data_IF_663738618031
#
_entry.id   IF_663738618031
#
_cell.length_a   1.000
_cell.length_b   1.000
_cell.length_c   1.000
_cell.angle_alpha   90.00
_cell.angle_beta   90.00
_cell.angle_gamma   90.00
#
_symmetry.space_group_name_H-M   'P 1'
#
loop_
_entity.id
_entity.type
_entity.pdbx_description
1 polymer ?
#
# COMPACT_ATOMS: atom_id res chain seq x y z
N UNK A 1 -57.73 -6.30 17.77
CA UNK A 1 -56.82 -7.79 17.70
C UNK A 1 -56.15 -7.58 15.75
N UNK A 2 -54.90 -6.86 16.26
CA UNK A 2 -54.04 -6.85 15.04
C UNK A 2 -54.36 -8.31 13.86
N UNK A 3 -54.07 -7.67 12.83
CA UNK A 3 -54.29 -8.87 11.48
C UNK A 3 -52.79 -9.06 11.21
N UNK A 4 -52.63 -10.52 11.88
CA UNK A 4 -51.09 -10.71 10.75
C UNK A 4 -51.36 -10.71 9.38
N UNK A 5 -51.11 -10.19 9.24
CA UNK A 5 -50.57 -10.49 7.08
C UNK A 5 -50.08 -10.72 7.00
N UNK A 6 -49.77 -12.22 6.78
CA UNK A 6 -48.25 -12.94 5.82
C UNK A 6 -48.64 -12.38 4.47
N UNK A 7 -47.11 -12.78 4.20
CA UNK A 7 -46.67 -12.14 3.23
C UNK A 7 -47.48 -13.20 1.59
N UNK A 8 -47.26 -12.68 0.79
CA UNK A 8 -48.56 -13.23 -0.52
C UNK A 8 -47.03 -13.81 -1.54
N UNK A 9 -47.47 -15.19 -1.41
CA UNK A 9 -46.59 -15.68 -3.05
C UNK A 9 -45.79 -14.79 -4.02
N UNK A 10 -46.43 -13.97 -4.56
CA UNK A 10 -46.24 -12.90 -5.54
C UNK A 10 -45.04 -12.16 -5.35
N UNK A 11 -45.71 -11.70 -4.17
CA UNK A 11 -44.68 -10.36 -3.15
C UNK A 11 -43.67 -11.11 -2.99
N UNK A 12 -43.50 -12.33 -2.19
CA UNK A 12 -42.13 -12.86 -2.14
C UNK A 12 -41.11 -13.11 -3.57
N UNK A 13 -41.67 -13.59 -4.62
CA UNK A 13 -41.13 -13.55 -6.04
C UNK A 13 -41.13 -12.13 -6.56
N UNK A 14 -41.58 -11.05 -6.46
CA UNK A 14 -41.60 -9.40 -6.63
C UNK A 14 -40.12 -9.21 -5.86
N UNK A 15 -39.67 -9.72 -4.88
CA UNK A 15 -38.75 -9.52 -3.77
C UNK A 15 -37.70 -9.96 -4.33
N UNK A 16 -37.65 -11.30 -4.14
CA UNK A 16 -36.73 -12.56 -4.99
C UNK A 16 -36.12 -11.49 -5.80
N UNK A 17 -36.66 -11.47 -7.42
CA UNK A 17 -36.33 -10.60 -8.55
C UNK A 17 -35.51 -9.14 -8.22
N UNK A 18 -36.28 -8.41 -7.81
CA UNK A 18 -35.93 -7.13 -7.15
C UNK A 18 -34.05 -7.46 -6.81
N UNK A 19 -33.80 -8.03 -5.57
CA UNK A 19 -33.15 -8.91 -4.80
C UNK A 19 -32.08 -9.16 -5.98
N UNK A 20 -32.62 -10.53 -6.70
CA UNK A 20 -31.50 -10.92 -8.35
C UNK A 20 -31.15 -9.39 -9.05
N UNK A 21 -31.44 -8.66 -9.39
CA UNK A 21 -31.39 -7.84 -10.13
C UNK A 21 -30.52 -6.66 -9.03
N UNK A 22 -30.61 -5.93 -7.94
CA UNK A 22 -29.86 -5.76 -7.35
C UNK A 22 -28.60 -6.12 -6.91
N UNK A 23 -28.44 -7.71 -6.89
CA UNK A 23 -27.29 -8.49 -6.41
C UNK A 23 -26.21 -8.26 -7.69
N UNK A 24 -26.68 -8.51 -8.71
CA UNK A 24 -26.16 -8.36 -10.21
C UNK A 24 -25.43 -6.55 -10.53
N UNK A 25 -26.28 -5.72 -9.90
CA UNK A 25 -24.78 -4.69 -10.32
C UNK A 25 -23.98 -4.66 -9.29
N UNK A 26 -24.22 -5.02 -8.12
CA UNK A 26 -23.55 -5.09 -6.81
C UNK A 26 -21.73 -5.56 -7.21
N UNK A 27 -21.90 -7.11 -7.82
CA UNK A 27 -20.80 -7.62 -8.39
C UNK A 27 -19.72 -6.57 -8.95
N UNK A 28 -20.40 -6.06 -10.10
CA UNK A 28 -19.34 -4.79 -10.85
C UNK A 28 -18.99 -3.89 -10.56
N UNK A 29 -19.22 -3.15 -9.33
CA UNK A 29 -18.72 -2.50 -8.66
C UNK A 29 -17.37 -3.00 -7.18
N UNK A 30 -17.58 -4.53 -7.09
CA UNK A 30 -17.04 -3.95 -6.08
C UNK A 30 -14.92 -4.51 -6.61
N UNK A 31 -14.78 -4.73 -7.91
CA UNK A 31 -13.80 -5.28 -8.87
C UNK A 31 -12.94 -3.98 -8.46
N UNK A 32 -13.39 -2.64 -9.10
CA UNK A 32 -12.68 -1.66 -8.95
C UNK A 32 -12.29 -0.60 -7.41
N UNK A 33 -13.14 -1.46 -6.84
CA UNK A 33 -12.99 -0.81 -5.30
C UNK A 33 -12.29 -1.68 -4.86
N UNK A 34 -11.99 -2.90 -4.70
CA UNK A 34 -10.54 -3.04 -4.22
C UNK A 34 -9.26 -3.40 -5.01
N UNK A 35 -9.24 -2.70 -6.18
CA UNK A 35 -8.03 -2.13 -6.40
C UNK A 35 -8.06 -0.55 -5.94
N UNK A 36 -8.46 -0.05 -5.73
CA UNK A 36 -8.28 1.31 -5.02
C UNK A 36 -8.03 1.37 -3.89
N UNK A 37 -8.50 0.23 -3.25
CA UNK A 37 -7.83 -0.55 -1.80
C UNK A 37 -6.85 -1.04 -1.75
N UNK A 38 -5.61 -1.55 -2.60
CA UNK A 38 -4.98 -2.05 -2.93
C UNK A 38 -3.79 -1.11 -3.01
N UNK A 39 -4.00 0.21 -3.82
CA UNK A 39 -2.85 0.81 -4.09
C UNK A 39 -3.37 1.94 -2.83
N UNK A 40 -3.95 2.75 -2.37
CA UNK A 40 -4.41 2.99 -0.61
C UNK A 40 -3.24 2.40 0.46
N UNK A 41 -3.44 0.80 0.35
CA UNK A 41 -2.30 0.36 1.36
C UNK A 41 -1.48 0.11 0.77
N UNK A 42 -0.52 0.67 -0.52
CA UNK A 42 0.38 0.31 -1.09
C UNK A 42 0.87 1.56 -0.48
N UNK A 43 0.30 3.27 -0.75
CA UNK A 43 1.07 4.00 -0.46
C UNK A 43 1.22 4.11 0.97
N UNK A 44 0.23 3.87 1.74
CA UNK A 44 0.10 3.80 3.14
C UNK A 44 1.29 3.45 3.88
N UNK A 45 1.21 1.96 3.28
CA UNK A 45 2.62 1.33 3.54
C UNK A 45 4.27 1.96 3.11
N UNK A 46 4.06 2.83 2.59
CA UNK A 46 5.61 3.30 1.85
C UNK A 46 5.44 4.71 3.06
N UNK A 47 4.30 5.69 3.14
CA UNK A 47 3.96 6.85 3.73
C UNK A 47 4.97 6.50 5.19
N UNK A 48 4.09 5.06 5.73
CA UNK A 48 4.45 4.88 7.25
C UNK A 48 6.06 4.31 7.58
N UNK A 49 6.48 3.42 6.30
CA UNK A 49 7.78 3.39 6.45
C UNK A 49 8.83 4.79 6.30
N UNK A 50 8.42 5.40 5.53
CA UNK A 50 9.35 6.57 5.41
C UNK A 50 9.29 7.81 6.48
N UNK A 51 7.90 7.79 6.82
CA UNK A 51 8.13 8.38 8.60
C UNK A 51 8.53 7.66 9.90
N UNK A 52 8.56 6.50 9.24
CA UNK A 52 9.44 5.55 10.54
C UNK A 52 11.15 5.47 10.20
N UNK A 53 11.74 6.10 9.15
CA UNK A 53 13.22 6.01 8.75
C UNK A 53 13.34 7.60 9.24
N UNK A 54 12.26 8.27 9.33
CA UNK A 54 12.73 9.78 9.25
C UNK A 54 12.84 9.92 10.98
N UNK A 55 11.73 9.05 11.39
CA UNK A 55 11.81 9.53 13.29
C UNK A 55 12.95 8.53 13.99
N UNK A 56 13.23 7.56 12.99
CA UNK A 56 14.70 6.46 12.97
C UNK A 56 16.03 7.19 13.05
N UNK A 57 16.19 8.38 12.02
CA UNK A 57 17.25 9.12 11.96
C UNK A 57 17.34 9.93 12.66
N UNK A 58 16.25 10.94 13.63
CA UNK A 58 16.42 11.51 14.31
C UNK A 58 16.72 11.42 15.54
N UNK A 59 15.82 10.08 15.75
CA UNK A 59 16.53 9.58 17.58
C UNK A 59 18.32 8.57 17.35
N UNK A 60 18.56 8.60 16.53
CA UNK A 60 19.73 8.05 16.18
C UNK A 60 20.55 8.60 15.60
N UNK A 61 20.39 9.66 15.48
CA UNK A 61 20.96 11.30 14.90
C UNK A 61 22.23 11.03 13.84
N UNK A 62 21.40 9.97 13.02
CA UNK A 62 22.16 9.38 11.97
C UNK A 62 21.78 9.53 10.58
N UNK A 63 22.61 9.61 9.77
CA UNK A 63 22.14 9.51 7.95
C UNK A 63 21.23 8.39 7.70
N UNK A 64 20.13 7.92 7.52
CA UNK A 64 19.53 7.08 7.15
C UNK A 64 19.31 6.85 5.81
N UNK A 65 19.13 5.66 5.47
CA UNK A 65 19.00 5.55 3.43
C UNK A 65 17.78 4.55 3.79
N UNK A 66 16.94 5.17 2.42
CA UNK A 66 15.62 4.17 2.11
C UNK A 66 16.00 4.24 1.12
N UNK A 67 16.30 2.53 0.22
CA UNK A 67 16.14 1.71 -1.09
C UNK A 67 14.92 1.28 -1.33
N UNK A 68 14.42 1.49 -2.62
CA UNK A 68 13.16 1.12 -3.17
C UNK A 68 14.00 0.17 -4.42
N UNK A 69 14.13 -1.38 -3.86
CA UNK A 69 14.30 -2.53 -4.90
C UNK A 69 13.12 -3.14 -4.97
N UNK A 70 13.00 -3.28 -6.40
CA UNK A 70 12.20 -3.68 -7.45
C UNK A 70 12.08 -5.39 -7.36
N UNK A 71 10.36 -6.54 -6.94
CA UNK A 71 9.53 -5.76 -7.47
C UNK A 71 9.00 -4.53 -6.35
N UNK A 72 8.70 -5.36 -4.86
CA UNK A 72 8.07 -4.86 -4.18
C UNK A 72 8.96 -4.57 -2.83
N UNK A 73 10.40 -4.51 -2.98
CA UNK A 73 10.77 -4.49 -1.27
C UNK A 73 11.77 -2.76 -0.67
N UNK A 74 10.89 -2.57 0.27
CA UNK A 74 11.49 -1.31 0.61
C UNK A 74 12.47 -1.69 1.98
N UNK A 75 13.76 -1.24 1.68
CA UNK A 75 14.95 -1.24 2.55
C UNK A 75 15.24 -0.08 2.98
N UNK A 76 15.72 -0.10 4.70
CA UNK A 76 16.15 1.01 5.28
C UNK A 76 17.37 0.30 6.33
N UNK A 77 18.42 1.41 5.93
CA UNK A 77 19.82 1.20 6.22
C UNK A 77 20.17 2.85 7.28
N UNK A 78 21.06 2.49 8.01
CA UNK A 78 21.30 3.40 8.89
C UNK A 78 23.24 3.66 8.10
N UNK A 79 23.90 4.80 8.44
CA UNK A 79 25.10 4.96 8.24
C UNK A 79 25.68 4.72 9.68
N UNK A 80 26.41 4.04 9.44
CA UNK A 80 27.73 3.75 10.52
C UNK A 80 28.96 4.94 10.83
N UNK A 81 28.70 5.14 12.13
CA UNK A 81 29.83 6.64 12.08
C UNK A 81 31.25 6.21 11.37
N UNK A 82 31.46 7.73 11.49
CA UNK A 82 33.04 7.86 10.31
C UNK A 82 34.39 7.10 11.27
N UNK A 83 34.25 6.97 12.63
CA UNK A 83 34.87 6.19 13.34
C UNK A 83 34.85 4.92 12.91
N UNK A 84 34.15 4.26 12.64
CA UNK A 84 33.93 2.59 12.76
C UNK A 84 33.63 2.40 10.62
N UNK A 85 34.31 3.21 9.82
CA UNK A 85 34.27 3.48 8.71
C UNK A 85 33.20 3.82 7.83
N UNK A 86 32.31 4.57 8.32
CA UNK A 86 31.11 4.88 7.47
C UNK A 86 29.88 3.92 6.77
N UNK A 87 30.03 2.48 7.19
CA UNK A 87 29.55 1.46 5.89
C UNK A 87 27.78 1.75 6.84
N UNK A 88 27.29 1.15 5.45
CA UNK A 88 25.58 1.01 5.44
C UNK A 88 25.16 -0.13 6.40
N UNK A 89 24.42 0.05 7.15
CA UNK A 89 23.80 -1.15 8.38
C UNK A 89 22.71 -1.14 8.24
N UNK A 90 21.61 -2.32 7.46
CA UNK A 90 20.56 -2.80 7.86
C UNK A 90 20.12 -2.84 9.33
N UNK A 91 18.91 -1.87 9.06
CA UNK A 91 18.00 -1.54 10.13
C UNK A 91 16.63 -2.24 9.69
N UNK A 92 16.04 -2.11 8.98
CA UNK A 92 14.76 -2.76 8.49
C UNK A 92 14.41 -3.12 6.86
N UNK A 93 13.26 -4.19 6.98
CA UNK A 93 12.51 -4.39 5.54
C UNK A 93 11.23 -3.99 6.10
N UNK A 94 10.17 -3.82 4.41
CA UNK A 94 9.36 -4.18 4.62
C UNK A 94 8.84 -4.33 2.97
N UNK A 95 7.65 -5.40 3.03
CA UNK A 95 7.23 -5.39 1.35
C UNK A 95 5.70 -4.40 1.03
N UNK A 96 5.51 -3.47 -0.32
CA UNK A 96 3.95 -3.71 -0.86
C UNK A 96 3.15 -5.05 -1.10
N UNK A 97 1.91 -4.51 -0.83
CA UNK A 97 0.87 -5.62 -1.28
C UNK A 97 1.27 -6.99 -2.59
N UNK A 98 1.34 -7.57 -2.64
CA UNK A 98 1.73 -8.88 -3.53
C UNK A 98 1.28 -8.28 -5.15
N UNK A 99 0.18 -7.16 -5.19
CA UNK A 99 0.13 -7.03 -6.43
C UNK A 99 0.80 -5.69 -6.94
N UNK A 100 1.39 -5.27 -6.53
CA UNK A 100 1.69 -3.59 -6.22
C UNK A 100 3.39 -4.12 -6.20
N UNK A 101 3.91 -2.97 -7.57
CA UNK A 101 5.66 -3.12 -7.54
C UNK A 101 5.97 -1.19 -7.65
N UNK A 102 7.22 -1.21 -7.82
CA UNK A 102 8.35 -0.21 -7.47
C UNK A 102 8.17 0.02 -9.45
N UNK A 103 8.19 0.63 -10.11
CA UNK A 103 8.55 1.08 -11.18
C UNK A 103 9.19 2.44 -11.00
N UNK A 104 10.54 2.25 -12.04
CA UNK A 104 11.68 3.44 -12.43
C UNK A 104 11.40 4.28 -13.08
N UNK A 105 10.93 5.79 -13.12
CA UNK A 105 10.46 6.61 -13.72
C UNK A 105 12.08 7.38 -14.22
N UNK A 106 12.43 6.90 -15.54
CA UNK A 106 13.51 7.74 -16.05
C UNK A 106 13.40 9.25 -16.37
N UNK A 107 14.35 9.78 -15.92
CA UNK A 107 14.32 11.15 -16.27
C UNK A 107 14.36 11.99 -15.13
N UNK A 108 14.23 11.51 -14.31
CA UNK A 108 14.19 12.13 -12.66
C UNK A 108 15.50 12.45 -12.28
N UNK A 109 16.59 13.71 -12.41
CA UNK A 109 17.33 14.29 -11.72
C UNK A 109 17.79 13.66 -10.34
N UNK A 110 18.87 12.93 -10.19
CA UNK A 110 19.36 12.77 -8.98
C UNK A 110 19.59 13.61 -7.98
N UNK A 111 19.36 13.86 -6.71
CA UNK A 111 19.68 14.67 -5.57
C UNK A 111 21.40 15.10 -5.94
N UNK A 112 21.60 16.04 -4.85
CA UNK A 112 22.95 16.57 -4.93
C UNK A 112 24.08 15.59 -4.55
N UNK A 113 23.07 14.67 -3.90
CA UNK A 113 23.97 13.20 -2.90
C UNK A 113 23.68 12.46 -3.65
N UNK A 114 22.95 11.72 -5.17
CA UNK A 114 23.32 10.91 -5.96
C UNK A 114 22.36 10.28 -6.03
N UNK A 115 21.69 10.18 -5.32
CA UNK A 115 20.22 9.17 -4.81
C UNK A 115 19.15 9.16 -6.28
N UNK A 116 18.85 7.89 -5.96
CA UNK A 116 18.08 7.47 -6.96
C UNK A 116 18.65 6.45 -8.18
N UNK A 117 19.94 6.66 -8.21
CA UNK A 117 20.82 6.21 -9.57
C UNK A 117 21.11 4.34 -9.22
N UNK A 118 19.92 4.04 -8.63
CA UNK A 118 20.28 2.26 -8.66
C UNK A 118 19.83 1.95 -9.79
N UNK A 119 20.53 1.46 -10.42
CA UNK A 119 19.79 0.11 -11.50
C UNK A 119 19.39 -0.98 -10.82
N UNK A 120 17.87 -1.31 -11.85
CA UNK A 120 17.49 -2.67 -11.93
C UNK A 120 18.74 -3.77 -11.52
#
# INVERSE_FOLDING_TARGET
MRSKQGFTLIELLVALAVLAVISGFSMMLVGPALKARQVEMAVRTVSLQMSRARQFSVDSRRLTRVTFTPPRTITVEQRTPASEGGLWTWVTQADLPAEMEFGVSAGVSSGPEGFGTSSA
#
